data_IF_600631253741
#
_entry.id   IF_600631253741
#
_cell.length_a   1.000
_cell.length_b   1.000
_cell.length_c   1.000
_cell.angle_alpha   90.00
_cell.angle_beta   90.00
_cell.angle_gamma   90.00
#
_symmetry.space_group_name_H-M   'P 1'
#
loop_
_entity.id
_entity.type
_entity.pdbx_description
1 polymer ?
#
# COMPACT_ATOMS: atom_id res chain seq x y z
N UNK A 1 5.21 55.42 22.17
CA UNK A 1 5.78 54.10 21.89
C UNK A 1 7.60 54.66 20.97
N UNK A 2 8.43 54.19 21.34
CA UNK A 2 9.43 53.85 20.91
C UNK A 2 9.71 52.82 19.11
N UNK A 3 10.57 53.35 18.62
CA UNK A 3 10.92 52.63 17.78
C UNK A 3 11.07 50.77 17.95
N UNK A 4 12.05 50.52 19.06
CA UNK A 4 12.34 49.18 19.87
C UNK A 4 11.22 49.06 19.72
N UNK A 5 9.91 49.40 20.32
CA UNK A 5 9.02 48.83 21.08
C UNK A 5 8.38 48.25 19.37
N UNK A 6 8.46 49.01 18.59
CA UNK A 6 7.62 48.02 16.62
C UNK A 6 8.57 47.39 16.21
N UNK A 7 9.88 47.72 16.21
CA UNK A 7 10.87 46.45 16.20
C UNK A 7 10.61 44.77 16.64
N UNK A 8 10.06 44.79 18.07
CA UNK A 8 10.21 43.80 19.17
C UNK A 8 8.77 43.26 18.30
N UNK A 9 8.03 43.82 18.47
CA UNK A 9 6.83 42.98 17.86
C UNK A 9 6.71 42.69 16.81
N UNK A 10 7.52 43.47 15.51
CA UNK A 10 7.70 42.61 14.41
C UNK A 10 8.31 41.63 14.27
N UNK A 11 9.30 41.46 14.91
CA UNK A 11 9.76 40.10 15.47
C UNK A 11 9.35 38.87 15.95
N UNK A 12 8.33 39.39 17.05
CA UNK A 12 7.15 38.29 17.55
C UNK A 12 6.55 37.87 16.59
N UNK A 13 6.06 38.76 16.02
CA UNK A 13 4.88 38.65 15.28
C UNK A 13 5.52 37.84 13.81
N UNK A 14 6.49 37.38 13.42
CA UNK A 14 7.24 36.74 12.10
C UNK A 14 7.97 35.55 12.69
N UNK A 15 8.02 35.29 14.13
CA UNK A 15 8.36 34.34 14.69
C UNK A 15 7.02 33.67 14.96
N UNK A 16 6.02 33.70 15.64
CA UNK A 16 4.16 33.42 15.59
C UNK A 16 4.15 33.20 14.03
N UNK A 17 4.41 33.70 13.16
CA UNK A 17 3.63 33.47 11.53
C UNK A 17 4.64 31.85 11.03
N UNK A 18 5.69 32.21 11.19
CA UNK A 18 6.94 31.07 11.11
C UNK A 18 6.58 29.73 11.89
N UNK A 19 6.03 29.87 13.60
CA UNK A 19 5.53 28.76 14.27
C UNK A 19 3.85 27.99 13.33
N UNK A 20 3.53 28.98 13.32
CA UNK A 20 1.86 29.32 12.41
C UNK A 20 2.00 27.93 11.54
N UNK A 21 2.62 28.28 10.88
CA UNK A 21 2.91 28.02 9.27
C UNK A 21 3.54 25.83 9.72
N UNK A 22 3.96 25.65 10.58
CA UNK A 22 4.87 24.45 10.76
C UNK A 22 3.99 23.64 11.56
N UNK A 23 2.67 24.48 12.62
CA UNK A 23 1.58 24.24 13.20
C UNK A 23 0.43 23.48 11.75
N UNK A 24 0.03 24.19 10.60
CA UNK A 24 -0.74 23.76 9.53
C UNK A 24 0.03 22.72 9.16
N UNK A 25 1.21 22.43 8.85
CA UNK A 25 2.14 21.82 8.10
C UNK A 25 1.30 19.93 8.97
N UNK A 26 1.45 20.23 10.41
CA UNK A 26 1.28 19.08 11.12
C UNK A 26 -0.04 18.94 10.98
N UNK A 27 -1.19 19.68 11.15
CA UNK A 27 -2.25 19.57 10.99
C UNK A 27 -2.86 18.93 9.85
N UNK A 28 -2.05 19.56 8.30
CA UNK A 28 -2.46 18.64 7.30
C UNK A 28 -2.20 17.76 7.25
N UNK A 29 -1.05 17.45 7.59
CA UNK A 29 -0.73 15.81 7.73
C UNK A 29 -1.73 15.17 8.72
N UNK A 30 -2.56 15.70 9.52
CA UNK A 30 -3.42 14.64 10.60
C UNK A 30 -4.90 14.77 9.47
N UNK A 31 -5.28 15.94 8.91
CA UNK A 31 -6.76 16.35 8.61
C UNK A 31 -6.44 16.11 6.85
N UNK A 32 -5.45 16.05 6.27
CA UNK A 32 -5.62 15.91 4.87
C UNK A 32 -5.61 14.04 4.33
N UNK A 33 -5.71 13.35 5.53
CA UNK A 33 -6.79 12.36 4.75
C UNK A 33 -7.86 12.42 4.48
N UNK A 34 -7.89 12.75 3.07
CA UNK A 34 -9.06 13.01 2.90
C UNK A 34 -10.14 11.62 2.46
N UNK A 35 -11.49 12.20 2.80
CA UNK A 35 -12.42 10.84 3.19
C UNK A 35 -13.02 10.14 1.77
N UNK A 36 -11.80 9.19 1.38
CA UNK A 36 -12.28 7.87 1.25
C UNK A 36 -12.76 7.25 1.74
N UNK A 37 -13.90 7.32 2.37
CA UNK A 37 -15.05 6.60 2.75
C UNK A 37 -15.70 5.74 1.67
N UNK A 38 -15.13 4.32 1.19
CA UNK A 38 -15.91 3.49 0.76
C UNK A 38 -15.31 2.43 0.80
N UNK A 39 -15.24 1.27 1.27
CA UNK A 39 -14.64 -0.38 0.95
C UNK A 39 -13.55 -0.37 1.72
N UNK A 40 -14.24 -1.51 2.94
CA UNK A 40 -13.44 -2.59 3.42
C UNK A 40 -12.55 -2.34 4.70
N UNK A 41 -13.69 -2.28 5.75
CA UNK A 41 -13.41 -3.41 7.09
C UNK A 41 -12.07 -3.03 7.43
N UNK A 42 -12.45 -2.91 9.17
CA UNK A 42 -11.55 -3.12 10.48
C UNK A 42 -11.22 -4.11 10.43
N UNK A 43 -9.99 -4.54 10.03
CA UNK A 43 -9.28 -5.37 11.40
C UNK A 43 -8.14 -4.57 12.07
N UNK A 44 -8.63 -4.31 13.01
CA UNK A 44 -7.79 -4.00 14.20
C UNK A 44 -6.45 -4.55 14.78
N UNK A 45 -5.38 -4.31 13.43
CA UNK A 45 -4.14 -5.90 14.06
C UNK A 45 -3.31 -3.83 14.64
N UNK A 46 -2.73 -4.56 15.72
CA UNK A 46 -2.19 -3.72 16.48
C UNK A 46 -0.83 -3.03 15.58
N UNK A 47 -0.38 -2.02 15.89
CA UNK A 47 0.69 -0.84 15.60
C UNK A 47 1.78 -2.04 15.97
N UNK A 48 2.28 -2.75 15.00
CA UNK A 48 3.66 -3.46 15.24
C UNK A 48 4.20 -2.40 14.52
N UNK A 49 5.49 -1.57 14.75
CA UNK A 49 6.69 -1.08 13.89
C UNK A 49 6.90 -1.95 12.84
N UNK A 50 6.32 -1.93 11.70
CA UNK A 50 6.55 -2.79 10.70
C UNK A 50 7.30 -1.91 10.04
N UNK A 51 9.07 -2.97 9.59
CA UNK A 51 10.16 -2.47 9.41
C UNK A 51 9.50 -1.67 8.14
N UNK A 52 9.94 -1.11 7.72
CA UNK A 52 10.07 -0.23 6.64
C UNK A 52 10.21 -0.56 5.58
N UNK A 53 11.15 -2.19 5.09
CA UNK A 53 11.14 -2.81 4.56
C UNK A 53 10.62 -3.68 3.78
N UNK A 54 9.17 -4.06 4.64
CA UNK A 54 8.10 -4.68 4.47
C UNK A 54 6.86 -4.26 3.81
N UNK A 55 6.63 -2.61 4.43
CA UNK A 55 5.92 -2.02 3.55
C UNK A 55 6.29 -1.76 2.34
N UNK A 56 7.20 -1.60 1.90
CA UNK A 56 7.87 -1.01 0.69
C UNK A 56 7.58 -2.11 -0.01
N UNK A 57 8.59 -3.22 0.35
CA UNK A 57 7.85 -4.71 -0.39
C UNK A 57 6.29 -4.93 -0.79
N UNK A 58 5.53 -4.60 0.11
CA UNK A 58 4.36 -4.99 0.46
C UNK A 58 3.59 -3.80 -0.62
N UNK A 59 3.90 -2.65 -1.05
CA UNK A 59 3.41 -1.60 -1.72
C UNK A 59 3.60 -1.96 -3.37
N UNK A 60 5.08 -2.94 -3.29
CA UNK A 60 5.73 -3.18 -4.63
C UNK A 60 5.09 -4.14 -5.03
N UNK A 61 4.28 -5.75 -4.08
CA UNK A 61 3.76 -6.36 -4.70
C UNK A 61 2.61 -6.22 -4.94
N UNK A 62 2.30 -5.17 -4.18
CA UNK A 62 0.31 -4.64 -4.65
C UNK A 62 0.71 -3.66 -5.91
N UNK A 63 1.64 -2.89 -6.32
CA UNK A 63 1.31 -2.52 -7.84
C UNK A 63 1.35 -3.69 -8.98
N UNK A 64 2.90 -4.35 -8.64
CA UNK A 64 3.48 -5.40 -9.62
C UNK A 64 2.69 -6.49 -9.55
N UNK A 65 2.28 -7.13 -8.50
CA UNK A 65 1.50 -8.89 -8.67
C UNK A 65 0.22 -8.43 -8.61
N UNK A 66 -0.44 -7.81 -7.99
CA UNK A 66 -2.22 -7.59 -7.85
C UNK A 66 -2.77 -7.46 -9.02
N UNK A 67 -2.62 -6.66 -10.26
CA UNK A 67 -3.35 -6.28 -11.01
C UNK A 67 -3.36 -7.49 -12.20
N UNK A 68 -2.09 -7.90 -11.94
CA UNK A 68 -1.82 -9.61 -13.07
C UNK A 68 -2.23 -10.94 -12.09
N UNK A 69 -2.87 -11.04 -11.08
CA UNK A 69 -3.10 -12.29 -10.21
C UNK A 69 -4.54 -12.83 -11.23
N UNK A 70 -5.46 -12.48 -11.52
CA UNK A 70 -6.62 -13.06 -12.20
C UNK A 70 -6.00 -13.63 -13.60
N UNK A 71 -5.12 -12.93 -14.80
CA UNK A 71 -4.39 -13.48 -15.46
C UNK A 71 -3.28 -14.40 -15.50
N UNK A 72 -2.46 -14.48 -13.98
CA UNK A 72 -1.77 -15.59 -13.74
C UNK A 72 -2.64 -16.91 -12.82
N UNK A 73 -4.05 -16.59 -12.30
CA UNK A 73 -4.49 -17.52 -11.96
C UNK A 73 -5.19 -18.55 -13.34
N UNK A 74 -5.55 -17.45 -14.40
CA UNK A 74 -6.03 -18.62 -15.92
C UNK A 74 -4.74 -19.32 -16.37
N UNK A 75 -3.44 -18.80 -16.19
CA UNK A 75 -2.32 -19.56 -16.24
C UNK A 75 -1.27 -20.52 -15.71
N UNK A 76 -2.08 -20.46 -14.51
CA UNK A 76 -1.80 -21.76 -13.29
C UNK A 76 -2.27 -22.69 -13.84
N UNK A 77 -3.91 -22.42 -13.66
CA UNK A 77 -5.01 -23.44 -14.30
C UNK A 77 -4.68 -24.10 -15.59
N UNK A 78 -4.38 -23.72 -16.66
CA UNK A 78 -3.98 -24.19 -17.68
C UNK A 78 -2.71 -25.01 -17.98
N UNK A 79 -1.19 -24.86 -16.87
CA UNK A 79 -0.32 -25.71 -16.50
C UNK A 79 -0.25 -26.70 -15.82
N UNK A 80 -0.24 -27.97 -16.25
CA UNK A 80 0.17 -29.16 -15.78
C UNK A 80 0.65 -29.20 -14.66
N UNK A 81 0.85 -27.64 -13.52
CA UNK A 81 1.58 -27.60 -12.36
C UNK A 81 1.11 -28.37 -11.33
N UNK A 82 1.13 -29.60 -11.40
CA UNK A 82 0.26 -30.84 -10.95
C UNK A 82 0.28 -30.58 -9.37
N UNK A 83 1.49 -29.37 -8.59
CA UNK A 83 1.22 -29.82 -7.16
C UNK A 83 2.02 -28.27 -6.68
N UNK A 84 2.14 -27.00 -7.52
CA UNK A 84 2.38 -26.11 -6.72
C UNK A 84 1.14 -24.78 -6.34
N UNK A 85 0.84 -24.26 -5.31
CA UNK A 85 -0.08 -23.11 -5.07
C UNK A 85 0.31 -21.82 -5.70
N UNK A 86 -1.14 -21.50 -5.90
CA UNK A 86 -1.26 -19.99 -6.72
C UNK A 86 -0.04 -19.33 -6.46
N UNK A 87 0.24 -19.19 -5.09
CA UNK A 87 1.18 -18.65 -4.47
C UNK A 87 2.89 -18.78 -4.84
N UNK A 88 3.33 -19.92 -5.20
CA UNK A 88 4.44 -20.67 -5.21
C UNK A 88 4.59 -19.97 -6.83
N UNK A 89 3.66 -20.30 -7.26
CA UNK A 89 3.55 -20.12 -9.00
C UNK A 89 4.16 -18.47 -9.13
N UNK A 90 3.12 -17.10 -8.62
CA UNK A 90 3.38 -16.22 -8.66
C UNK A 90 4.41 -16.03 -8.33
N UNK A 91 5.27 -16.44 -7.04
CA UNK A 91 6.46 -15.90 -6.60
C UNK A 91 7.58 -16.54 -7.73
N UNK A 92 7.22 -17.62 -8.55
CA UNK A 92 8.18 -17.91 -9.87
C UNK A 92 8.16 -16.86 -10.77
N UNK A 93 6.87 -16.01 -10.97
CA UNK A 93 6.92 -15.70 -12.16
C UNK A 93 7.57 -14.47 -11.86
N UNK A 94 7.63 -14.07 -10.46
CA UNK A 94 7.83 -12.28 -10.16
C UNK A 94 9.02 -12.17 -9.75
N UNK A 95 10.17 -14.34 -9.81
CA UNK A 95 11.10 -14.07 -8.44
C UNK A 95 12.21 -12.92 -9.08
N UNK A 96 12.45 -12.78 -10.22
CA UNK A 96 13.13 -11.95 -11.15
C UNK A 96 13.01 -10.37 -11.11
N UNK A 97 11.52 -9.96 -10.76
CA UNK A 97 11.39 -8.61 -10.56
C UNK A 97 11.66 -8.24 -9.06
N UNK A 98 11.80 -9.26 -8.31
CA UNK A 98 11.76 -9.21 -7.17
C UNK A 98 13.01 -9.31 -6.48
N UNK A 99 14.05 -9.27 -7.59
CA UNK A 99 15.66 -10.03 -6.69
C UNK A 99 15.92 -9.26 -5.84
N UNK A 100 15.76 -8.04 -5.51
CA UNK A 100 16.28 -7.16 -4.70
C UNK A 100 15.82 -6.93 -3.83
N UNK A 101 14.65 -7.54 -3.16
CA UNK A 101 13.76 -8.42 -2.24
C UNK A 101 14.38 -9.98 -1.95
N UNK A 102 14.31 -10.52 -2.76
CA UNK A 102 14.51 -11.64 -2.70
C UNK A 102 16.16 -12.09 -1.97
N UNK A 103 16.60 -11.39 -2.70
CA UNK A 103 18.23 -11.69 -2.13
C UNK A 103 18.42 -11.15 -0.54
N UNK A 104 17.84 -10.13 -0.04
CA UNK A 104 18.01 -9.85 1.44
C UNK A 104 17.39 -10.85 1.94
N UNK A 105 15.57 -11.21 1.80
CA UNK A 105 14.91 -12.25 2.74
C UNK A 105 14.21 -12.41 1.36
N UNK A 106 14.19 -13.73 1.26
CA UNK A 106 13.34 -14.82 0.31
C UNK A 106 12.22 -15.28 1.23
N UNK A 107 12.02 -15.69 1.88
CA UNK A 107 10.97 -16.38 2.92
C UNK A 107 10.00 -14.97 3.61
N UNK A 108 10.50 -13.84 3.39
CA UNK A 108 9.48 -12.79 3.21
C UNK A 108 8.58 -12.35 2.37
N UNK A 109 9.51 -12.32 1.10
CA UNK A 109 9.03 -12.63 -0.32
C UNK A 109 8.10 -13.42 -0.53
N UNK A 110 8.35 -14.88 -0.11
CA UNK A 110 7.00 -15.80 -0.22
C UNK A 110 6.24 -15.19 0.67
N UNK A 111 6.04 -15.27 2.14
CA UNK A 111 5.48 -14.80 2.54
C UNK A 111 3.81 -13.46 2.31
N UNK A 112 4.58 -12.72 1.61
CA UNK A 112 3.90 -11.52 1.50
C UNK A 112 2.80 -11.75 0.49
N UNK A 113 3.75 -12.71 -0.74
CA UNK A 113 2.99 -12.59 -1.90
C UNK A 113 2.25 -13.98 -1.65
N UNK A 114 2.32 -14.80 -0.14
CA UNK A 114 1.49 -15.79 0.38
C UNK A 114 0.32 -15.14 0.67
N UNK A 115 0.21 -13.90 1.17
CA UNK A 115 -1.13 -13.06 1.56
C UNK A 115 -1.91 -12.93 0.33
N UNK A 116 -0.83 -11.88 -0.26
CA UNK A 116 -1.58 -11.05 -1.68
C UNK A 116 -2.27 -12.19 -2.35
N UNK A 117 -2.32 -13.33 -2.60
CA UNK A 117 -2.56 -14.43 -3.25
C UNK A 117 -3.87 -14.61 -2.23
N UNK A 118 -3.65 -14.91 -1.11
CA UNK A 118 -5.01 -15.35 -0.02
C UNK A 118 -5.75 -14.19 0.24
N UNK A 119 -5.17 -12.84 -0.10
CA UNK A 119 -6.86 -11.89 -0.04
C UNK A 119 -7.53 -11.85 -1.23
N UNK A 120 -6.17 -12.86 -2.66
CA UNK A 120 -7.34 -12.41 -3.84
C UNK A 120 -8.10 -13.78 -3.87
N UNK A 121 -7.91 -15.24 -3.52
CA UNK A 121 -8.76 -16.09 -3.32
C UNK A 121 -10.11 -15.91 -2.34
N UNK A 122 -9.75 -15.18 -1.31
CA UNK A 122 -10.68 -14.87 -0.16
C UNK A 122 -11.86 -14.06 -0.79
N UNK A 123 -11.18 -12.91 -1.48
CA UNK A 123 -12.24 -11.79 -2.14
C UNK A 123 -13.42 -12.57 -3.30
N UNK A 124 -14.95 -11.82 -2.22
CA UNK A 124 -15.92 -12.30 -2.81
C UNK A 124 -16.21 -11.45 -4.20
N UNK A 125 -15.18 -10.77 -4.73
CA UNK A 125 -15.27 -9.70 -6.03
C UNK A 125 -13.80 -9.49 -6.60
N UNK A 126 -13.12 -10.46 -7.47
CA UNK A 126 -12.03 -10.31 -8.17
C UNK A 126 -11.99 -9.01 -9.46
N UNK A 127 -12.79 -8.20 -9.59
CA UNK A 127 -12.45 -6.91 -10.30
C UNK A 127 -11.90 -5.73 -9.26
N UNK A 128 -11.57 -6.03 -8.48
CA UNK A 128 -10.75 -5.34 -7.24
C UNK A 128 -9.32 -5.28 -7.13
N UNK A 129 -9.11 -6.85 -8.15
CA UNK A 129 -7.64 -7.15 -8.72
C UNK A 129 -7.53 -7.05 -10.10
N UNK A 130 -8.47 -6.34 -10.86
CA UNK A 130 -8.47 -6.32 -12.33
C UNK A 130 -7.41 -4.92 -12.53
N UNK A 131 -7.28 -4.45 -13.75
CA UNK A 131 -7.03 -3.39 -14.01
C UNK A 131 -8.16 -2.40 -14.41
N UNK A 132 -8.69 -1.57 -13.74
CA UNK A 132 -9.31 -0.78 -14.59
C UNK A 132 -9.97 -0.83 -15.85
N UNK A 133 -10.60 -1.19 -16.44
CA UNK A 133 -11.47 -1.26 -17.67
C UNK A 133 -11.65 -2.79 -18.26
N UNK A 134 -11.23 -4.43 -17.67
CA UNK A 134 -11.61 -5.11 -17.53
C UNK A 134 -12.99 -5.63 -17.99
N UNK A 135 -13.84 -5.14 -17.23
CA UNK A 135 -15.62 -5.57 -17.64
C UNK A 135 -16.30 -6.27 -16.91
N UNK A 136 -15.62 -7.16 -15.58
CA UNK A 136 -15.98 -7.98 -15.40
C UNK A 136 -16.93 -7.57 -14.02
N UNK A 137 -18.17 -6.97 -14.13
CA UNK A 137 -19.08 -6.51 -13.40
C UNK A 137 -19.05 -7.53 -12.11
N UNK A 138 -18.70 -7.27 -11.01
CA UNK A 138 -18.72 -7.86 -9.95
C UNK A 138 -20.47 -7.73 -9.63
N UNK A 139 -21.14 -8.99 -8.64
CA UNK A 139 -22.53 -8.71 -8.53
C UNK A 139 -22.80 -8.11 -7.70
N UNK A 140 -23.79 -6.58 -7.52
CA UNK A 140 -24.32 -5.76 -6.48
C UNK A 140 -24.79 -6.64 -5.97
N UNK A 141 -24.60 -6.73 -4.70
CA UNK A 141 -25.62 -7.54 -3.45
C UNK A 141 -26.38 -6.10 -2.82
#
# INVERSE_FOLDING_TARGET
MGISTIIIYGFFLLIGMILFLNVIKIFSNIFSRPKSLVQSEITETPEVEEDPLVSELRLNIDEQVRPHLTSLEGMHNKTNASQDTLSSFVFSVFEDKLSDYVQKDKKMVEEEIAKCCSAYEGAECKESFCLEGSGISCPQT
#
